data_IF_639646718831
#
_entry.id   IF_639646718831
#
_cell.length_a   1.000
_cell.length_b   1.000
_cell.length_c   1.000
_cell.angle_alpha   90.00
_cell.angle_beta   90.00
_cell.angle_gamma   90.00
#
_symmetry.space_group_name_H-M   'P 1'
#
loop_
_entity.id
_entity.type
_entity.pdbx_description
1 polymer ?
#
# COMPACT_ATOMS: atom_id res chain seq x y z
N UNK A 1 -10.99 2.65 0.90
CA UNK A 1 -9.95 1.89 1.63
C UNK A 1 -9.25 1.47 0.34
N UNK A 2 -7.69 1.89 -0.32
CA UNK A 2 -7.22 1.70 -0.77
C UNK A 2 -6.68 -0.08 -0.65
N UNK A 3 -6.12 -1.08 -1.82
CA UNK A 3 -5.94 -2.23 -1.48
C UNK A 3 -4.37 -1.95 -2.68
N UNK A 4 -3.23 -2.22 -2.43
CA UNK A 4 -1.98 -2.50 -3.84
C UNK A 4 -1.16 -3.30 -3.50
N UNK A 5 -1.41 -5.31 -3.77
CA UNK A 5 -0.96 -5.76 -3.64
C UNK A 5 0.94 -5.53 -3.87
N UNK A 6 2.09 -6.19 -3.80
CA UNK A 6 3.30 -6.18 -4.23
C UNK A 6 3.81 -7.85 -4.27
N UNK A 7 4.16 -8.21 -4.98
CA UNK A 7 4.84 -9.00 -5.38
C UNK A 7 5.91 -9.31 -6.80
N UNK A 8 7.00 -10.11 -6.62
CA UNK A 8 7.94 -10.03 -7.63
C UNK A 8 7.43 -11.07 -8.23
N UNK A 9 7.88 -10.95 -9.90
CA UNK A 9 7.51 -12.07 -11.04
C UNK A 9 9.17 -12.39 -11.31
N UNK A 10 9.06 -13.80 -11.49
CA UNK A 10 10.57 -14.49 -11.69
C UNK A 10 11.04 -13.60 -12.99
N UNK A 11 12.63 -13.51 -12.89
CA UNK A 11 13.22 -12.69 -13.53
C UNK A 11 12.84 -10.87 -13.98
N UNK A 12 11.96 -10.12 -12.91
CA UNK A 12 12.17 -9.10 -13.24
C UNK A 12 13.56 -8.54 -12.17
N UNK A 13 14.07 -7.66 -13.10
CA UNK A 13 15.15 -6.99 -11.82
C UNK A 13 14.83 -6.32 -10.86
N UNK A 14 15.79 -6.28 -9.94
CA UNK A 14 15.36 -5.95 -8.22
C UNK A 14 16.71 -5.56 -7.67
N UNK A 15 16.52 -4.60 -6.86
CA UNK A 15 17.26 -3.76 -6.42
C UNK A 15 17.81 -4.61 -4.58
N UNK A 16 17.09 -5.84 -4.05
CA UNK A 16 17.24 -6.57 -3.36
C UNK A 16 17.94 -7.86 -3.77
N UNK A 17 18.33 -8.11 -2.56
CA UNK A 17 18.50 -9.91 -2.58
C UNK A 17 18.13 -11.08 -3.17
N UNK A 18 16.79 -10.79 -2.48
CA UNK A 18 15.86 -11.78 -2.26
C UNK A 18 14.25 -11.14 -2.54
N UNK A 19 14.10 -10.49 -3.57
CA UNK A 19 12.56 -10.27 -4.14
C UNK A 19 11.46 -11.41 -4.10
N UNK A 20 11.68 -12.36 -4.42
CA UNK A 20 10.41 -13.69 -4.14
C UNK A 20 9.91 -13.50 -2.74
N UNK A 21 10.80 -12.98 -1.79
CA UNK A 21 10.64 -12.88 -0.34
C UNK A 21 9.41 -11.64 -0.10
N UNK A 22 9.78 -10.95 -0.92
CA UNK A 22 8.13 -9.77 -1.26
C UNK A 22 7.09 -9.95 -1.18
N UNK A 23 5.89 -10.70 -0.57
CA UNK A 23 4.71 -10.71 -1.32
C UNK A 23 3.51 -10.08 0.26
N UNK A 24 3.38 -9.12 -0.09
CA UNK A 24 2.57 -8.08 0.61
C UNK A 24 1.33 -7.62 0.00
N UNK A 25 0.26 -7.16 1.02
CA UNK A 25 -0.32 -6.75 0.61
C UNK A 25 -1.25 -5.19 1.40
N UNK A 26 -0.83 -4.22 0.82
CA UNK A 26 -1.27 -2.88 1.71
C UNK A 26 -2.30 -2.33 1.40
N UNK A 27 -2.69 -2.27 2.45
CA UNK A 27 -4.69 -1.76 2.92
C UNK A 27 -3.94 0.13 3.31
N UNK A 28 -3.74 0.76 2.72
CA UNK A 28 -3.85 2.21 2.75
C UNK A 28 -4.93 3.46 2.92
N UNK A 29 -5.30 3.60 4.05
CA UNK A 29 -6.17 4.90 4.00
C UNK A 29 -5.98 5.73 3.39
N UNK A 30 -7.69 6.53 2.32
CA UNK A 30 -7.76 7.08 1.23
C UNK A 30 -8.12 8.40 1.49
N UNK A 31 -8.98 8.72 2.65
CA UNK A 31 -9.52 9.89 2.77
C UNK A 31 -9.59 10.59 3.52
N UNK A 32 -8.39 10.38 4.83
CA UNK A 32 -8.43 11.00 6.01
C UNK A 32 -6.37 11.52 5.81
N UNK A 33 -5.90 11.67 6.95
CA UNK A 33 -4.34 12.19 7.14
C UNK A 33 -3.89 13.28 6.29
N UNK A 34 -2.98 13.47 6.28
CA UNK A 34 -2.38 15.00 5.60
C UNK A 34 -3.29 15.35 3.99
N UNK A 35 -3.30 13.85 3.32
CA UNK A 35 -3.78 13.95 2.27
C UNK A 35 -5.11 14.91 2.63
N UNK A 36 -5.90 14.96 3.41
CA UNK A 36 -7.16 15.45 3.38
C UNK A 36 -7.37 17.00 2.99
N UNK A 37 -5.94 17.44 2.59
CA UNK A 37 -5.75 19.43 1.86
C UNK A 37 -5.69 20.13 3.01
N UNK A 38 -5.65 19.75 4.31
CA UNK A 38 -6.34 21.01 5.21
C UNK A 38 -5.08 21.82 5.82
N UNK A 39 -4.34 22.75 5.03
CA UNK A 39 -3.41 23.43 5.17
C UNK A 39 -3.13 25.19 4.51
N UNK A 40 -2.30 25.70 5.38
CA UNK A 40 -2.46 27.08 4.88
C UNK A 40 -0.80 27.56 4.76
N UNK A 41 -0.92 28.28 3.13
CA UNK A 41 0.37 28.67 3.23
C UNK A 41 0.82 29.67 4.45
N UNK A 42 2.57 29.98 4.53
CA UNK A 42 3.33 30.63 4.99
C UNK A 42 2.90 32.11 4.45
N UNK A 43 2.49 32.65 5.43
CA UNK A 43 2.40 34.42 5.53
C UNK A 43 1.01 34.46 4.56
N UNK A 44 0.03 33.70 5.12
CA UNK A 44 -1.06 34.04 4.96
C UNK A 44 -2.02 34.06 5.63
N UNK A 45 -3.25 35.01 5.36
CA UNK A 45 -4.09 35.65 6.70
C UNK A 45 -4.88 33.83 7.52
N UNK A 46 -4.41 33.22 6.77
CA UNK A 46 -5.15 31.92 7.28
C UNK A 46 -4.37 31.56 7.85
N UNK A 47 -2.63 30.98 7.66
CA UNK A 47 -2.07 30.42 8.54
C UNK A 47 -1.69 31.87 9.77
N UNK A 48 -1.90 32.59 9.31
CA UNK A 48 -1.76 33.81 10.84
C UNK A 48 -3.03 33.57 11.89
N UNK A 49 -4.19 33.26 11.48
CA UNK A 49 -5.26 33.05 12.21
C UNK A 49 -4.85 31.63 12.98
N UNK A 50 -4.97 30.39 12.26
CA UNK A 50 -4.63 29.33 12.99
C UNK A 50 -3.41 29.42 13.71
N UNK A 51 -2.42 29.98 13.61
CA UNK A 51 -0.98 29.92 14.34
C UNK A 51 -1.53 30.82 15.70
N UNK A 52 -2.13 31.94 15.61
CA UNK A 52 -2.85 32.56 16.42
C UNK A 52 -3.54 31.67 17.23
N UNK A 53 -5.11 31.14 16.96
CA UNK A 53 -5.54 30.39 17.66
C UNK A 53 -4.92 29.44 18.30
N UNK A 54 -3.93 28.54 17.77
CA UNK A 54 -3.07 27.76 18.26
C UNK A 54 -2.59 28.05 19.63
N UNK A 55 -1.95 29.41 19.84
CA UNK A 55 -1.06 29.57 20.32
C UNK A 55 -1.92 30.48 21.68
N UNK A 56 -2.79 31.15 21.35
CA UNK A 56 -3.35 32.20 22.23
C UNK A 56 -4.69 31.35 23.08
N UNK A 57 -5.52 30.56 22.52
CA UNK A 57 -6.65 29.69 22.48
C UNK A 57 -5.92 28.13 23.15
N UNK A 58 -5.61 27.84 22.55
CA UNK A 58 -5.00 26.07 22.56
C UNK A 58 -3.63 26.47 23.50
N UNK A 59 -2.88 27.58 24.10
CA UNK A 59 -1.77 27.39 24.92
C UNK A 59 -0.44 27.15 24.12
N UNK A 60 -0.24 26.29 22.63
CA UNK A 60 1.09 26.13 22.16
C UNK A 60 1.94 26.87 22.08
N UNK A 61 3.50 26.00 22.53
CA UNK A 61 4.23 26.78 22.57
C UNK A 61 5.63 26.42 21.56
N UNK A 62 4.92 25.16 21.14
CA UNK A 62 6.56 24.57 20.50
C UNK A 62 6.54 24.74 19.22
N UNK A 63 5.83 25.97 18.49
CA UNK A 63 5.91 26.53 16.57
C UNK A 63 7.08 27.07 17.62
N UNK A 64 8.57 27.49 17.01
CA UNK A 64 9.47 27.45 17.44
C UNK A 64 9.47 29.14 16.36
N UNK A 65 9.30 28.67 14.79
CA UNK A 65 9.26 30.21 14.26
C UNK A 65 7.78 30.38 13.84
N UNK A 66 7.34 31.42 13.95
CA UNK A 66 5.83 31.73 14.21
C UNK A 66 5.46 32.35 12.52
N UNK A 67 6.90 33.53 12.24
CA UNK A 67 6.51 34.07 11.11
C UNK A 67 7.03 33.15 9.94
N UNK A 68 6.03 33.29 8.51
CA UNK A 68 6.37 32.59 7.32
C UNK A 68 6.22 31.22 7.90
N UNK A 69 5.86 30.92 8.57
CA UNK A 69 5.10 29.01 9.07
C UNK A 69 3.76 28.91 8.22
N UNK A 70 4.01 27.51 7.38
CA UNK A 70 3.15 27.32 6.80
C UNK A 70 2.66 25.82 8.16
N UNK A 71 1.26 26.28 7.95
CA UNK A 71 0.59 24.65 8.86
C UNK A 71 -0.39 24.09 8.22
N UNK A 72 -0.49 23.09 8.56
CA UNK A 72 -1.05 21.69 7.89
C UNK A 72 -1.75 21.03 9.46
N UNK A 73 -3.03 20.22 8.93
CA UNK A 73 -3.63 19.51 9.92
C UNK A 73 -3.55 18.17 9.27
N UNK A 74 -3.90 17.28 10.45
CA UNK A 74 -3.33 15.76 10.44
C UNK A 74 -4.95 15.17 10.72
N UNK A 75 -5.96 15.05 10.36
CA UNK A 75 -7.20 14.75 11.30
C UNK A 75 -7.32 12.83 10.91
N UNK A 76 -6.96 12.02 11.87
CA UNK A 76 -7.19 10.40 12.05
C UNK A 76 -8.53 9.88 12.93
N UNK A 77 -9.42 9.13 12.13
CA UNK A 77 -10.84 8.71 13.02
C UNK A 77 -10.51 7.19 13.47
N UNK A 78 -11.55 7.33 14.53
CA UNK A 78 -11.40 5.71 15.18
C UNK A 78 -12.58 5.03 13.99
N UNK A 79 -13.57 5.64 13.31
CA UNK A 79 -14.40 5.33 11.99
C UNK A 79 -12.99 4.56 11.16
N UNK A 80 -12.50 5.51 10.38
CA UNK A 80 -11.44 5.49 8.99
C UNK A 80 -10.84 4.31 9.75
N UNK A 81 -10.23 4.20 10.70
CA UNK A 81 -9.60 2.94 11.32
C UNK A 81 -10.19 2.15 11.36
N UNK A 82 -11.48 1.96 11.93
CA UNK A 82 -11.77 0.71 12.03
C UNK A 82 -11.87 0.08 10.35
N UNK A 83 -13.23 0.99 10.03
CA UNK A 83 -12.93 0.58 8.19
C UNK A 83 -11.74 -0.20 7.17
N UNK A 84 -10.46 0.54 7.67
CA UNK A 84 -9.26 0.12 7.19
C UNK A 84 -9.13 -1.14 7.78
N UNK A 85 -9.08 -1.36 8.95
CA UNK A 85 -8.29 -2.82 9.65
C UNK A 85 -9.38 -3.77 9.26
N UNK A 86 -10.78 -3.39 9.09
CA UNK A 86 -11.79 -4.17 8.49
C UNK A 86 -11.53 -4.65 7.22
N UNK A 87 -11.41 -4.23 5.95
CA UNK A 87 -10.44 -4.86 5.64
C UNK A 87 -9.57 -5.58 5.28
N UNK A 88 -8.48 -5.01 5.81
CA UNK A 88 -7.81 -5.69 5.75
C UNK A 88 -7.60 -7.39 6.51
N UNK A 89 -7.99 -7.55 7.70
CA UNK A 89 -8.21 -8.38 8.37
C UNK A 89 -9.02 -9.53 7.52
N UNK A 90 -10.47 -9.24 6.69
CA UNK A 90 -11.41 -9.53 6.33
C UNK A 90 -10.01 -10.35 4.67
N UNK A 91 -9.31 -9.42 4.15
CA UNK A 91 -8.34 -10.03 3.35
C UNK A 91 -7.50 -11.12 3.74
N UNK A 92 -7.06 -10.91 4.57
CA UNK A 92 -5.94 -12.02 5.34
C UNK A 92 -7.01 -13.15 5.44
N UNK A 93 -8.00 -13.34 6.00
CA UNK A 93 -9.23 -14.56 6.40
C UNK A 93 -9.26 -15.11 4.60
N UNK A 94 -9.87 -14.44 4.04
CA UNK A 94 -10.46 -15.16 2.65
C UNK A 94 -8.85 -15.25 1.90
N UNK A 95 -8.03 -14.79 2.14
CA UNK A 95 -6.63 -15.60 1.20
C UNK A 95 -5.59 -16.48 2.38
N UNK A 96 -6.24 -16.60 3.52
CA UNK A 96 -5.26 -17.41 4.25
C UNK A 96 -4.40 -16.89 4.96
N UNK A 97 -3.89 -15.73 4.78
CA UNK A 97 -2.99 -14.65 5.10
C UNK A 97 -2.17 -15.06 6.61
N UNK A 98 -1.04 -14.90 6.56
CA UNK A 98 -0.51 -15.31 8.17
C UNK A 98 -0.37 -14.30 9.55
N UNK A 99 -0.89 -12.75 8.70
CA UNK A 99 -0.80 -11.75 9.63
C UNK A 99 -1.30 -10.25 8.85
N UNK A 100 -1.96 -9.60 9.77
CA UNK A 100 -1.97 -8.50 10.09
C UNK A 100 -1.10 -7.36 10.23
N UNK A 101 -0.39 -6.46 9.85
CA UNK A 101 0.64 -5.37 10.84
C UNK A 101 0.11 -4.05 10.38
N UNK A 102 0.07 -3.43 11.57
CA UNK A 102 -0.52 -1.97 11.45
C UNK A 102 0.95 -1.42 11.80
N UNK A 103 1.16 -0.60 10.80
CA UNK A 103 2.40 0.22 10.70
C UNK A 103 1.97 1.58 11.06
N UNK A 104 3.12 2.17 11.69
CA UNK A 104 2.75 3.78 12.39
C UNK A 104 3.87 4.04 13.02
N UNK A 105 3.49 5.66 13.34
CA UNK A 105 4.32 6.48 13.98
C UNK A 105 3.95 6.71 15.26
N UNK A 106 3.11 6.23 16.31
CA UNK A 106 2.46 6.45 17.11
C UNK A 106 3.19 6.74 18.37
N UNK A 107 4.32 6.76 18.67
CA UNK A 107 5.66 6.81 19.34
C UNK A 107 5.65 8.45 19.60
N UNK A 108 5.65 9.09 18.31
CA UNK A 108 5.50 10.17 18.46
C UNK A 108 4.39 10.93 18.34
N UNK A 109 3.45 10.76 17.48
CA UNK A 109 2.10 11.60 16.97
C UNK A 109 0.85 10.65 17.89
N UNK A 110 1.19 10.47 19.01
CA UNK A 110 0.55 9.44 20.13
C UNK A 110 -1.00 9.29 20.00
N UNK A 111 -1.69 11.08 19.30
CA UNK A 111 -3.08 10.56 19.28
C UNK A 111 -3.52 10.62 17.97
N UNK A 112 -3.21 10.74 16.99
CA UNK A 112 -3.56 10.41 15.48
C UNK A 112 -2.87 8.94 15.38
N UNK A 113 -1.35 8.78 15.09
CA UNK A 113 -0.73 7.17 14.75
C UNK A 113 -1.01 6.15 15.93
N UNK A 114 -0.69 7.31 17.06
CA UNK A 114 -0.93 5.97 18.54
C UNK A 114 -2.46 5.55 18.25
N UNK A 115 -3.19 6.24 18.50
CA UNK A 115 -4.75 6.26 18.25
C UNK A 115 -4.87 5.14 17.77
N UNK A 116 -4.55 5.11 16.06
CA UNK A 116 -4.95 4.14 14.76
C UNK A 116 -4.42 2.88 15.25
N UNK A 117 -3.65 2.45 15.97
CA UNK A 117 -2.77 1.49 16.34
C UNK A 117 -3.86 0.77 17.37
N UNK A 118 -4.10 1.41 18.45
CA UNK A 118 -4.88 1.17 19.60
C UNK A 118 -6.73 0.91 19.22
N UNK A 119 -7.12 1.82 18.38
CA UNK A 119 -8.38 1.20 17.70
C UNK A 119 -8.02 0.15 16.59
N UNK A 120 -7.09 0.29 16.19
CA UNK A 120 -7.01 -1.13 15.69
C UNK A 120 -7.10 -2.88 16.05
N UNK A 121 -6.43 -2.56 17.22
CA UNK A 121 -6.39 -3.78 18.16
C UNK A 121 -7.75 -3.80 18.79
N UNK A 122 -8.40 -3.09 19.67
CA UNK A 122 -9.59 -2.64 19.97
C UNK A 122 -10.82 -3.32 19.05
N UNK A 123 -10.76 -2.91 17.50
CA UNK A 123 -11.70 -3.57 16.58
C UNK A 123 -10.95 -5.45 16.11
N UNK A 124 -10.31 -5.48 16.15
CA UNK A 124 -9.86 -6.84 15.72
C UNK A 124 -10.20 -7.72 17.48
N UNK A 125 -9.85 -7.17 18.45
CA UNK A 125 -10.62 -7.93 19.69
C UNK A 125 -12.10 -7.98 19.37
N UNK A 126 -12.52 -6.84 19.47
CA UNK A 126 -14.36 -6.57 19.33
C UNK A 126 -14.94 -7.13 18.60
N UNK A 127 -15.13 -7.38 17.01
CA UNK A 127 -15.06 -7.46 15.65
C UNK A 127 -14.66 -9.13 15.57
N UNK A 128 -13.66 -9.41 15.47
CA UNK A 128 -13.42 -10.76 15.66
C UNK A 128 -12.81 -11.51 16.22
N UNK A 129 -12.71 -11.13 17.84
CA UNK A 129 -12.52 -11.99 18.56
C UNK A 129 -11.06 -12.34 19.07
N UNK A 130 -10.19 -11.65 18.53
CA UNK A 130 -8.45 -11.37 18.79
C UNK A 130 -8.21 -11.36 20.43
N UNK A 131 -7.30 -12.07 20.58
CA UNK A 131 -7.08 -12.26 21.68
C UNK A 131 -5.12 -11.76 22.08
N UNK A 132 -5.30 -11.55 23.22
CA UNK A 132 -3.62 -11.25 23.53
C UNK A 132 -2.41 -12.32 23.41
N UNK A 133 -1.65 -11.59 22.39
CA UNK A 133 -0.62 -12.92 22.63
C UNK A 133 0.06 -12.75 23.58
N UNK A 134 1.12 -13.46 24.35
CA UNK A 134 2.04 -13.63 25.13
C UNK A 134 1.96 -12.26 26.21
N UNK A 135 0.44 -11.79 26.71
CA UNK A 135 0.87 -10.68 27.40
C UNK A 135 1.07 -9.34 26.49
N UNK A 136 1.13 -9.32 25.13
CA UNK A 136 0.11 -7.87 24.60
C UNK A 136 1.78 -7.59 24.04
N UNK A 137 1.70 -6.74 23.27
CA UNK A 137 0.32 -5.81 22.62
C UNK A 137 -0.92 -6.66 21.33
N UNK A 138 0.52 -7.40 21.03
CA UNK A 138 0.10 -8.26 19.83
C UNK A 138 -1.06 -9.17 20.05
N UNK A 139 -2.08 -9.28 19.25
CA UNK A 139 -3.26 -10.32 19.29
C UNK A 139 -2.84 -11.21 18.09
N UNK A 140 -3.84 -12.49 18.27
CA UNK A 140 -4.27 -13.17 17.39
C UNK A 140 -5.55 -13.69 17.53
N UNK A 141 -6.23 -14.28 15.85
CA UNK A 141 -7.28 -14.79 15.36
C UNK A 141 -7.68 -15.84 14.49
N UNK A 142 -8.28 -17.02 15.01
CA UNK A 142 -8.24 -18.02 14.44
C UNK A 142 -9.41 -17.73 13.17
N UNK A 143 -8.25 -18.22 12.16
CA UNK A 143 -9.15 -18.28 10.80
C UNK A 143 -10.48 -18.95 10.86
N UNK A 144 -11.53 -18.23 10.54
CA UNK A 144 -12.78 -19.10 10.38
C UNK A 144 -13.19 -20.19 9.34
N UNK A 145 -12.11 -20.00 8.41
CA UNK A 145 -12.61 -20.63 7.11
C UNK A 145 -11.20 -22.23 7.27
N UNK A 146 -10.16 -22.01 7.79
CA UNK A 146 -9.21 -22.74 7.31
C UNK A 146 -8.68 -23.22 8.73
N UNK A 147 -8.99 -22.69 10.15
CA UNK A 147 -8.35 -23.07 10.99
C UNK A 147 -6.70 -22.32 11.89
N UNK A 148 -6.06 -21.72 10.77
CA UNK A 148 -5.21 -21.05 10.74
C UNK A 148 -5.41 -20.02 12.23
N UNK A 149 -3.73 -19.88 12.47
CA UNK A 149 -3.64 -18.48 13.32
C UNK A 149 -3.71 -17.22 12.13
N UNK A 150 -4.24 -15.96 12.74
CA UNK A 150 -3.47 -15.07 12.12
C UNK A 150 -3.23 -13.86 13.30
N UNK A 151 -1.90 -13.67 13.07
CA UNK A 151 -1.44 -12.40 14.15
C UNK A 151 -1.79 -10.94 13.53
N UNK A 152 -2.29 -10.57 14.19
CA UNK A 152 -2.13 -8.96 14.44
C UNK A 152 -1.73 -8.27 15.50
N UNK A 153 -0.72 -7.46 14.67
CA UNK A 153 0.79 -7.06 15.22
C UNK A 153 1.11 -5.92 14.63
N UNK A 154 1.73 -5.12 15.89
CA UNK A 154 2.17 -3.74 15.10
C UNK A 154 3.74 -3.33 14.87
N UNK A 155 3.93 -2.41 14.41
CA UNK A 155 5.98 -2.05 14.02
C UNK A 155 5.58 -0.17 13.69
N UNK A 156 6.82 0.07 14.22
CA UNK A 156 6.91 1.70 13.88
C UNK A 156 7.51 1.85 12.57
N UNK A 157 7.18 3.04 11.87
CA UNK A 157 6.93 2.90 10.41
C UNK A 157 8.68 2.77 9.91
N UNK A 158 9.78 3.26 10.82
CA UNK A 158 11.08 3.78 10.35
C UNK A 158 11.39 2.63 10.50
N UNK A 159 11.38 1.34 11.37
CA UNK A 159 11.39 0.28 11.95
C UNK A 159 11.13 -0.86 11.10
N UNK A 160 9.82 -0.72 10.24
CA UNK A 160 9.72 -1.13 8.85
C UNK A 160 10.10 -1.03 7.48
N UNK A 161 10.41 0.01 7.24
CA UNK A 161 11.34 0.53 5.74
C UNK A 161 12.57 -0.55 5.73
N UNK A 162 13.32 -0.15 7.87
CA UNK A 162 14.51 -1.71 7.46
C UNK A 162 14.19 -3.08 7.09
N UNK A 163 13.31 -3.21 7.84
CA UNK A 163 12.68 -4.62 7.87
C UNK A 163 12.09 -5.12 6.67
N UNK A 164 11.26 -4.47 5.88
CA UNK A 164 10.90 -5.02 4.49
C UNK A 164 12.23 -5.42 3.33
N UNK A 165 13.43 -4.38 3.62
CA UNK A 165 14.90 -4.99 3.04
C UNK A 165 15.42 -6.18 3.72
N UNK A 166 15.40 -6.45 4.97
CA UNK A 166 16.33 -7.49 5.83
C UNK A 166 15.36 -8.73 5.99
N UNK A 167 14.46 -8.57 6.26
CA UNK A 167 12.79 -9.76 6.61
C UNK A 167 11.49 -9.78 6.09
N UNK A 168 11.36 -9.23 4.92
CA UNK A 168 10.26 -9.22 4.38
C UNK A 168 9.64 -10.42 4.54
N UNK A 169 9.78 -11.40 4.59
CA UNK A 169 9.17 -12.52 4.54
C UNK A 169 8.48 -12.80 6.55
N UNK A 170 8.48 -11.87 6.83
CA UNK A 170 8.21 -11.63 8.41
C UNK A 170 6.97 -10.74 8.25
N UNK A 171 6.33 -10.34 7.11
CA UNK A 171 5.12 -9.96 6.72
C UNK A 171 4.28 -10.03 5.86
N UNK A 172 2.79 -9.89 5.65
CA UNK A 172 2.01 -10.24 4.82
C UNK A 172 0.78 -8.99 4.51
N UNK A 173 -0.34 -8.80 5.33
CA UNK A 173 -0.69 -7.87 5.23
C UNK A 173 -0.43 -6.87 5.55
N UNK A 174 -0.55 -5.48 5.19
CA UNK A 174 -0.22 -4.24 6.17
C UNK A 174 -1.50 -3.10 5.75
N UNK A 175 -1.41 -3.05 7.01
CA UNK A 175 -2.59 -1.49 7.55
C UNK A 175 -2.30 -0.48 7.98
N UNK A 176 -2.16 0.79 7.41
CA UNK A 176 -1.75 1.90 7.58
C UNK A 176 -2.24 3.15 7.27
N UNK A 177 -1.73 4.17 7.43
CA UNK A 177 -2.52 5.64 7.44
C UNK A 177 -1.82 6.34 5.81
N UNK A 178 -2.93 6.96 5.51
CA UNK A 178 -2.57 7.56 4.17
C UNK A 178 -1.14 7.31 3.53
N UNK A 179 -0.42 8.72 4.56
CA UNK A 179 1.14 9.16 4.21
C UNK A 179 1.97 7.84 4.13
N UNK A 180 2.14 7.05 5.19
CA UNK A 180 2.71 6.13 5.34
C UNK A 180 2.73 4.93 4.67
N UNK A 181 1.09 4.80 3.66
CA UNK A 181 0.77 3.61 2.86
C UNK A 181 1.45 3.81 1.25
N UNK A 182 1.07 5.50 1.19
CA UNK A 182 1.61 6.02 0.27
C UNK A 182 3.40 5.94 -0.05
N UNK A 183 4.22 6.24 0.98
CA UNK A 183 5.89 5.67 0.81
C UNK A 183 5.80 4.49 0.78
N UNK A 184 5.24 3.17 1.78
CA UNK A 184 5.68 2.28 1.75
C UNK A 184 5.45 1.49 0.36
N UNK A 185 3.87 1.06 0.00
CA UNK A 185 4.07 0.94 -1.60
C UNK A 185 4.95 1.08 -2.47
N UNK A 186 5.13 2.36 -2.44
CA UNK A 186 6.12 2.67 -3.28
C UNK A 186 7.54 2.16 -3.42
N UNK A 187 8.10 1.98 -2.23
CA UNK A 187 9.39 1.75 -1.70
C UNK A 187 9.12 -0.23 -2.05
N UNK A 188 8.21 -0.85 -1.55
CA UNK A 188 7.79 -2.16 -1.93
C UNK A 188 8.35 -2.88 -3.37
N UNK A 189 7.44 -1.58 -4.08
CA UNK A 189 7.27 -2.03 -5.21
C UNK A 189 8.95 -1.96 -6.21
N UNK A 190 9.89 -1.12 -5.79
CA UNK A 190 10.47 -0.86 -6.06
C UNK A 190 11.81 -1.84 -5.85
N UNK A 191 11.67 -2.96 -4.64
CA UNK A 191 11.99 -4.28 -4.48
C UNK A 191 11.74 -5.31 -5.26
N UNK A 192 10.28 -5.42 -5.98
CA UNK A 192 9.66 -6.10 -6.94
C UNK A 192 9.95 -5.90 -8.32
N UNK A 193 10.75 -4.79 -8.66
CA UNK A 193 10.71 -4.31 -10.27
C UNK A 193 10.51 -3.00 -10.01
N UNK A 194 9.54 -2.40 -9.47
CA UNK A 194 9.07 -0.84 -10.07
C UNK A 194 7.10 -0.73 -9.76
N UNK A 195 7.10 0.59 -10.35
CA UNK A 195 6.02 0.69 -10.49
C UNK A 195 5.23 0.99 -11.26
N UNK A 196 6.00 0.42 -12.40
CA UNK A 196 5.37 -0.64 -14.16
C UNK A 196 4.48 -1.86 -13.68
N UNK A 197 4.62 -2.43 -12.50
CA UNK A 197 3.78 -3.53 -12.35
C UNK A 197 3.50 -3.63 -10.70
N UNK A 198 2.92 -2.25 -10.70
CA UNK A 198 2.54 -2.31 -9.03
C UNK A 198 0.93 -1.97 -9.35
N UNK A 199 -0.22 -2.48 -9.20
CA UNK A 199 -1.56 -2.58 -9.47
C UNK A 199 -1.96 -1.64 -8.31
N UNK A 200 -3.48 -1.01 -8.20
CA UNK A 200 -3.87 -0.34 -6.96
C UNK A 200 -5.54 -0.71 -7.12
N UNK A 201 -6.41 -0.78 -6.11
CA UNK A 201 -7.99 -0.88 -6.01
C UNK A 201 -8.37 0.54 -5.02
N UNK A 202 -9.04 1.27 -5.29
CA UNK A 202 -9.62 1.82 -4.31
C UNK A 202 -11.30 0.78 -4.06
N UNK A 203 -11.02 0.48 -2.59
CA UNK A 203 -12.19 -0.26 -2.09
C UNK A 203 -13.37 0.52 -1.42
N UNK A 204 -14.40 0.80 -1.74
CA UNK A 204 -15.72 1.56 -0.68
C UNK A 204 -16.52 0.02 -0.43
N UNK A 205 -17.58 0.70 -0.03
CA UNK A 205 -18.96 0.00 0.50
C UNK A 205 -19.60 -0.87 -0.50
N UNK A 206 -19.74 -0.21 -1.43
CA UNK A 206 -21.13 -0.32 -2.66
C UNK A 206 -19.94 -0.38 -3.83
N UNK A 207 -18.87 0.23 -4.40
CA UNK A 207 -17.88 0.59 -5.19
C UNK A 207 -16.58 0.31 -5.16
N UNK A 208 -16.00 -0.66 -5.94
CA UNK A 208 -14.93 -0.71 -6.40
C UNK A 208 -14.06 0.23 -7.66
N UNK A 209 -12.83 0.61 -7.42
CA UNK A 209 -11.75 1.29 -8.84
C UNK A 209 -10.99 1.00 -8.75
N UNK A 210 -10.44 0.29 -9.89
CA UNK A 210 -8.98 -0.42 -10.21
C UNK A 210 -8.56 0.54 -10.77
N UNK A 211 -6.90 0.57 -10.79
CA UNK A 211 -6.34 2.06 -11.27
C UNK A 211 -4.95 1.65 -11.23
N UNK A 212 -3.85 2.03 -11.93
CA UNK A 212 -2.54 2.10 -11.65
C UNK A 212 -2.07 3.03 -10.52
N UNK A 213 -1.21 2.31 -9.88
CA UNK A 213 -0.57 3.46 -8.45
C UNK A 213 -0.08 4.41 -8.76
N UNK A 214 0.61 4.00 -10.52
CA UNK A 214 1.33 5.74 -11.02
C UNK A 214 0.91 6.22 -11.06
N UNK A 215 1.80 7.78 -11.64
CA UNK A 215 0.97 9.07 -12.14
C UNK A 215 0.79 8.75 -13.98
N UNK A 216 0.56 9.92 -14.10
CA UNK A 216 0.04 9.68 -15.95
C UNK A 216 1.27 10.09 -16.86
N UNK A 217 2.31 10.31 -16.59
CA UNK A 217 3.79 10.49 -16.63
C UNK A 217 3.47 11.32 -17.96
N UNK A 218 2.76 12.38 -18.38
CA UNK A 218 2.54 13.18 -19.31
C UNK A 218 3.27 13.34 -20.88
N UNK A 219 5.01 13.13 -20.05
CA UNK A 219 6.51 13.68 -21.16
C UNK A 219 6.22 12.11 -21.84
N UNK A 220 5.50 11.19 -21.38
CA UNK A 220 5.63 9.66 -22.22
C UNK A 220 4.30 10.02 -23.27
N UNK A 221 3.47 10.44 -22.87
CA UNK A 221 2.02 10.59 -23.80
C UNK A 221 2.33 10.44 -25.39
N UNK A 222 1.33 9.35 -26.17
CA UNK A 222 2.22 9.44 -27.54
C UNK A 222 2.83 8.46 -27.88
N UNK A 223 4.16 7.93 -27.15
CA UNK A 223 5.46 7.47 -27.43
C UNK A 223 5.03 5.83 -26.76
N UNK A 224 4.22 5.50 -27.11
CA UNK A 224 3.85 3.76 -27.11
C UNK A 224 5.21 3.17 -26.26
N UNK A 225 5.30 3.73 -25.10
CA UNK A 225 7.40 3.32 -23.90
C UNK A 225 6.49 3.13 -22.69
N UNK A 226 5.27 3.43 -22.25
CA UNK A 226 5.33 3.06 -20.93
C UNK A 226 5.11 1.73 -20.50
N UNK A 227 5.40 0.95 -19.90
CA UNK A 227 4.88 -0.26 -19.19
C UNK A 227 3.41 -0.59 -18.47
N UNK A 228 2.86 -1.18 -19.50
CA UNK A 228 1.33 -1.43 -19.18
C UNK A 228 0.96 -2.66 -17.84
N UNK A 229 1.80 -3.07 -17.05
CA UNK A 229 1.79 -4.04 -16.08
C UNK A 229 1.46 -3.71 -15.21
N UNK A 230 0.99 -2.33 -14.14
CA UNK A 230 0.15 -2.15 -13.54
C UNK A 230 -1.21 -2.19 -13.80
N UNK A 231 -1.51 -1.28 -14.84
CA UNK A 231 -3.12 -0.81 -15.44
C UNK A 231 -3.40 -2.53 -15.58
N UNK A 232 -2.46 -3.64 -16.39
CA UNK A 232 -2.80 -4.97 -16.47
C UNK A 232 -3.42 -5.85 -15.27
N UNK A 233 -2.09 -5.91 -14.19
CA UNK A 233 -2.73 -6.10 -13.41
C UNK A 233 -3.84 -5.37 -12.17
N UNK A 234 -3.84 -4.18 -12.56
CA UNK A 234 -5.02 -3.68 -11.75
C UNK A 234 -6.36 -4.32 -12.44
N UNK A 235 -7.08 -4.41 -13.77
CA UNK A 235 -8.22 -5.39 -14.01
C UNK A 235 -7.69 -6.81 -13.80
N UNK A 236 -6.69 -7.14 -13.56
CA UNK A 236 -6.60 -8.77 -13.11
C UNK A 236 -7.50 -8.43 -11.77
N UNK A 237 -7.24 -8.05 -10.54
CA UNK A 237 -7.30 -7.59 -9.27
C UNK A 237 -9.26 -7.42 -9.37
N UNK A 238 -9.59 -6.76 -10.35
CA UNK A 238 -11.27 -6.40 -10.75
C UNK A 238 -11.26 -7.78 -11.25
N UNK A 239 -10.99 -8.59 -11.93
CA UNK A 239 -11.41 -9.80 -12.21
C UNK A 239 -11.86 -10.99 -11.42
N UNK A 240 -10.86 -10.75 -10.20
CA UNK A 240 -10.35 -11.18 -8.58
C UNK A 240 -11.75 -11.15 -7.91
N UNK A 241 -12.29 -9.39 -7.92
CA UNK A 241 -13.15 -9.05 -7.52
C UNK A 241 -14.26 -9.11 -7.74
N UNK A 242 -14.72 -9.51 -9.28
CA UNK A 242 -15.83 -10.20 -9.58
C UNK A 242 -15.96 -11.66 -9.40
N UNK A 243 -14.95 -12.17 -9.18
CA UNK A 243 -15.27 -13.71 -8.83
C UNK A 243 -14.79 -14.62 -10.54
N UNK A 244 -14.05 -13.95 -11.39
CA UNK A 244 -13.70 -14.17 -12.54
C UNK A 244 -12.27 -14.76 -12.25
N UNK A 245 -11.93 -16.17 -11.18
CA UNK A 245 -10.66 -16.69 -11.20
C UNK A 245 -9.99 -16.79 -12.48
N UNK A 246 -10.30 -17.68 -13.32
CA UNK A 246 -9.56 -17.75 -14.33
C UNK A 246 -9.37 -16.96 -15.00
N UNK A 247 -9.65 -16.00 -15.61
CA UNK A 247 -9.98 -14.93 -16.76
C UNK A 247 -8.47 -14.04 -15.76
N UNK A 248 -8.49 -14.16 -14.37
CA UNK A 248 -7.48 -13.44 -13.60
C UNK A 248 -6.14 -13.84 -13.74
N UNK A 249 -6.25 -15.63 -13.51
CA UNK A 249 -4.96 -16.38 -13.56
C UNK A 249 -4.38 -16.37 -14.99
N UNK A 250 -4.76 -16.59 -16.21
CA UNK A 250 -4.22 -16.15 -17.13
C UNK A 250 -3.67 -14.94 -17.71
N UNK A 251 -4.36 -14.08 -17.32
CA UNK A 251 -3.22 -12.63 -16.96
C UNK A 251 -1.94 -12.67 -16.53
N UNK A 252 -2.35 -12.97 -15.36
CA UNK A 252 -0.83 -13.55 -14.54
C UNK A 252 0.06 -14.61 -15.48
N UNK A 253 -0.39 -15.64 -15.67
CA UNK A 253 0.62 -16.66 -16.27
C UNK A 253 1.20 -16.14 -17.53
N UNK A 254 -0.05 -15.44 -18.57
CA UNK A 254 1.06 -14.36 -19.45
C UNK A 254 1.59 -13.62 -19.17
N UNK A 255 1.55 -12.75 -18.26
CA UNK A 255 2.65 -11.45 -18.09
C UNK A 255 3.55 -12.40 -17.12
N UNK A 256 3.79 -13.72 -16.81
CA UNK A 256 5.27 -14.40 -15.93
C UNK A 256 5.68 -14.95 -17.20
N UNK A 257 4.96 -15.56 -18.22
CA UNK A 257 5.48 -16.31 -19.02
C UNK A 257 6.26 -14.95 -20.38
N UNK A 258 5.86 -13.59 -20.39
CA UNK A 258 6.18 -13.05 -21.19
C UNK A 258 7.97 -12.09 -20.55
N UNK A 259 7.51 -11.98 -19.21
CA UNK A 259 8.83 -11.63 -18.61
C UNK A 259 9.94 -12.70 -18.77
N UNK A 260 9.60 -13.74 -18.55
CA UNK A 260 10.46 -14.80 -18.25
C UNK A 260 11.24 -15.12 -19.44
N UNK A 261 10.65 -15.05 -20.67
CA UNK A 261 11.02 -14.90 -22.39
C UNK A 261 12.06 -13.81 -22.70
N UNK A 262 11.95 -12.42 -21.03
CA UNK A 262 12.55 -11.48 -21.82
C UNK A 262 12.28 -10.55 -22.39
N UNK A 263 10.99 -10.63 -23.23
CA UNK A 263 10.05 -9.57 -23.91
C UNK A 263 9.59 -8.46 -23.31
N UNK A 264 10.18 -7.26 -23.28
CA UNK A 264 9.73 -6.37 -22.05
C UNK A 264 9.89 -5.29 -22.48
N UNK A 265 9.58 -3.98 -21.71
CA UNK A 265 9.11 -2.56 -21.76
C UNK A 265 10.85 -2.35 -21.34
N UNK A 266 10.49 -0.61 -21.70
CA UNK A 266 12.52 0.24 -21.46
C UNK A 266 12.75 -0.03 -20.21
N UNK A 267 11.90 -0.20 -18.92
CA UNK A 267 12.28 0.07 -17.52
C UNK A 267 12.87 -1.59 -17.15
N UNK A 268 12.39 -2.34 -17.50
CA UNK A 268 12.82 -3.78 -17.29
C UNK A 268 13.77 -3.87 -18.51
N UNK A 269 14.01 -4.00 -19.38
CA UNK A 269 15.23 -4.21 -20.55
C UNK A 269 16.71 -3.37 -20.60
N UNK A 270 16.64 -1.90 -19.72
CA UNK A 270 17.57 -1.37 -19.29
C UNK A 270 18.21 -2.20 -18.50
N UNK A 271 17.49 -3.27 -17.53
CA UNK A 271 18.06 -3.95 -16.22
C UNK A 271 18.41 -4.91 -16.52
N UNK A 272 18.23 -5.82 -17.57
CA UNK A 272 18.07 -7.08 -17.76
C UNK A 272 18.76 -7.64 -19.35
N UNK A 273 19.88 -8.03 -18.65
CA UNK A 273 21.03 -9.03 -19.75
C UNK A 273 20.31 -9.75 -20.86
N UNK A 274 20.30 -9.29 -22.40
CA UNK A 274 19.99 -10.46 -23.12
C UNK A 274 18.37 -9.87 -23.33
N UNK A 275 17.59 -9.20 -22.70
CA UNK A 275 16.53 -8.75 -23.32
C UNK A 275 16.14 -7.96 -24.63
N UNK A 276 15.27 -8.45 -24.82
CA UNK A 276 14.22 -7.65 -25.99
C UNK A 276 13.29 -6.41 -25.83
N UNK A 277 13.75 -5.02 -26.24
CA UNK A 277 12.80 -3.90 -25.40
C UNK A 277 11.50 -4.06 -26.50
N UNK A 278 10.45 -4.18 -25.90
CA UNK A 278 9.06 -3.81 -26.22
C UNK A 278 8.09 -2.91 -26.07
N UNK A 279 7.52 -1.69 -27.20
CA UNK A 279 6.57 -1.34 -27.05
C UNK A 279 5.49 -0.90 -25.89
N UNK A 280 4.66 -0.72 -26.02
CA UNK A 280 3.61 -0.41 -24.19
C UNK A 280 2.87 -1.64 -25.24
N UNK A 281 2.46 -1.11 -26.70
CA UNK A 281 0.90 -2.08 -27.22
C UNK A 281 2.17 -3.63 -27.53
N UNK A 282 3.35 -3.90 -27.83
CA UNK A 282 3.50 -5.00 -28.11
C UNK A 282 3.95 -5.73 -26.73
N UNK A 283 4.39 -5.32 -25.75
CA UNK A 283 4.27 -5.85 -24.51
C UNK A 283 2.76 -6.86 -24.03
N UNK A 284 1.99 -5.62 -24.51
CA UNK A 284 0.50 -5.64 -24.42
C UNK A 284 0.09 -7.34 -25.10
N UNK A 285 0.09 -7.20 -26.27
CA UNK A 285 0.63 -8.57 -27.29
C UNK A 285 0.53 -9.72 -27.07
N UNK A 286 1.92 -9.23 -25.75
CA UNK A 286 2.94 -10.46 -26.14
C UNK A 286 2.35 -11.28 -24.52
N UNK A 287 1.88 -10.34 -23.89
CA UNK A 287 0.94 -11.25 -22.64
C UNK A 287 -0.41 -11.94 -23.15
N UNK A 288 -0.78 -11.38 -24.09
CA UNK A 288 -2.13 -11.91 -24.79
C UNK A 288 -1.55 -13.58 -25.49
N UNK A 289 -0.41 -13.13 -26.12
CA UNK A 289 -0.04 -14.48 -26.73
C UNK A 289 0.50 -15.31 -26.00
N UNK A 290 0.93 -15.59 -24.90
CA UNK A 290 1.25 -15.84 -23.37
C UNK A 290 -0.26 -16.63 -22.99
N UNK A 291 -0.83 -16.36 -22.99
CA UNK A 291 -2.22 -16.71 -21.84
C UNK A 291 -2.86 -17.69 -22.40
N UNK A 292 -2.28 -18.53 -23.01
CA UNK A 292 -2.36 -20.83 -23.63
C UNK A 292 -2.82 -21.22 -22.06
#
# INVERSE_FOLDING_TARGET
VCQRPVRYFDGVPSPVTSPEKTDMVIFRENSEDIYAGIEWEAGSEGAEKVIKFLTEEMGVTKIRFLEECGIGVKPVSKQGTERLVDKAIQYAIANDRDSVTLVHKGNIMKFTEGSFKDWGYQFAASKYGAIELDGGPWHSLTNPVTGREIVIKDVIADAFLQQILTRPDEYSVIATLNLNGDYISDALAAEVGGIGIAPGANLGDKIALFEATHGTAPKYAGLDKVNPGSLILSAEMMLRYMGWMEAADLIIEGLSKTISQKTVTYDFERLMSGASLLKCSEFGEAIISNMD
#
